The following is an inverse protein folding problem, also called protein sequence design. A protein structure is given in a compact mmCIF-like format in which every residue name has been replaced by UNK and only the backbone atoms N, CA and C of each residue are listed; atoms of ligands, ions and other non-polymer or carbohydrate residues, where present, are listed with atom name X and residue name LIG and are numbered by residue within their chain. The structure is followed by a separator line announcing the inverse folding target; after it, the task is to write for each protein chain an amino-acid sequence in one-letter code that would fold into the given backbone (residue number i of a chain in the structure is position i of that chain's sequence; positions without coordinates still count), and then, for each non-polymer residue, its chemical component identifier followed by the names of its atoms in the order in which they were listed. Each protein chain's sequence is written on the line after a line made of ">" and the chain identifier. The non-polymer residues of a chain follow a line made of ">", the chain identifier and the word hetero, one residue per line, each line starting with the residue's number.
data_IF_599262799354
#
_entry.id   IF_599262799354
#
_cell.length_a   1.000
_cell.length_b   1.000
_cell.length_c   1.000
_cell.angle_alpha   90.00
_cell.angle_beta   90.00
_cell.angle_gamma   90.00
#
_symmetry.space_group_name_H-M   'P 1'
#
loop_
_entity.id
_entity.type
_entity.pdbx_description
1 polymer ?
#
# COMPACT_ATOMS: atom_id res chain seq x y z
N UNK A 1 10.10 1.57 2.47
CA UNK A 1 9.96 0.48 1.97
C UNK A 1 8.35 0.05 2.08
N UNK A 2 7.14 0.33 1.07
CA UNK A 2 6.02 0.06 1.61
C UNK A 2 5.67 -1.50 2.60
N UNK A 3 4.44 -0.76 2.77
CA UNK A 3 3.67 -1.62 3.72
C UNK A 3 3.37 -2.80 3.15
N UNK A 4 3.06 -3.78 4.29
CA UNK A 4 2.49 -5.07 4.29
C UNK A 4 0.90 -4.98 3.70
N UNK A 5 0.56 -5.16 2.71
CA UNK A 5 -1.03 -5.34 2.31
C UNK A 5 -2.04 -5.90 3.32
N UNK A 6 -1.31 -6.95 4.33
CA UNK A 6 -1.71 -7.81 5.46
C UNK A 6 -2.03 -7.43 6.35
N UNK A 7 -1.17 -6.33 6.73
CA UNK A 7 -1.47 -5.41 7.85
C UNK A 7 -2.79 -4.71 8.25
N UNK A 8 -3.40 -4.55 6.44
CA UNK A 8 -4.63 -3.59 6.50
C UNK A 8 -6.34 -4.73 6.92
N UNK A 9 -7.19 -4.06 7.50
CA UNK A 9 -8.06 -4.86 7.68
C UNK A 9 -9.23 -4.07 6.39
N UNK A 10 -9.66 -4.87 5.39
CA UNK A 10 -10.04 -4.49 4.60
C UNK A 10 -9.31 -4.37 3.17
N UNK A 11 -10.20 -3.91 2.00
CA UNK A 11 -9.42 -4.26 0.35
C UNK A 11 -9.00 -2.75 0.71
N UNK A 12 -7.54 -2.92 0.32
CA UNK A 12 -6.96 -1.95 0.14
C UNK A 12 -6.75 -1.32 -1.22
N UNK A 13 -6.65 0.35 -1.49
CA UNK A 13 -7.47 0.68 -2.90
C UNK A 13 -6.21 0.20 -3.81
N UNK A 14 -6.30 0.05 -4.82
CA UNK A 14 -5.18 -0.56 -6.08
C UNK A 14 -4.76 0.84 -6.33
N UNK A 15 -4.79 2.11 -5.93
CA UNK A 15 -4.50 3.06 -6.41
C UNK A 15 -3.00 3.34 -5.32
N UNK A 16 -3.08 2.74 -4.32
CA UNK A 16 -2.34 2.58 -3.17
C UNK A 16 -1.28 1.71 -3.04
N UNK A 17 -1.53 0.73 -4.08
CA UNK A 17 -0.23 -0.35 -4.22
C UNK A 17 1.10 -0.30 -5.34
N UNK A 18 2.04 -0.20 -4.85
CA UNK A 18 3.42 0.09 -5.41
C UNK A 18 3.15 -0.96 -6.64
N UNK A 19 3.22 -0.41 -8.11
CA UNK A 19 3.29 -1.62 -9.06
C UNK A 19 5.00 -2.06 -9.19
N UNK A 20 5.64 -1.79 -8.10
CA UNK A 20 7.36 -2.33 -8.28
C UNK A 20 7.59 -3.31 -6.92
N UNK A 21 6.84 -3.06 -6.25
CA UNK A 21 7.12 -4.06 -4.86
C UNK A 21 6.53 -4.63 -4.25
N UNK A 22 4.73 -4.19 -5.07
CA UNK A 22 3.34 -4.64 -4.31
C UNK A 22 3.12 -4.34 -3.31
N UNK A 23 3.88 -3.66 -2.33
CA UNK A 23 3.67 -3.37 -0.71
C UNK A 23 2.70 -2.15 -1.25
N UNK A 24 2.25 -1.45 -0.17
CA UNK A 24 1.22 -0.25 0.47
C UNK A 24 2.31 1.11 0.49
N UNK A 25 2.07 2.20 -0.57
CA UNK A 25 2.67 3.28 -0.34
C UNK A 25 2.87 3.57 1.22
N UNK A 26 4.28 4.15 1.44
CA UNK A 26 4.14 4.51 2.87
C UNK A 26 3.80 6.02 3.92
N UNK A 27 3.84 6.95 2.48
CA UNK A 27 4.06 8.15 2.66
C UNK A 27 2.59 8.47 1.55
N UNK A 28 1.59 8.48 1.97
CA UNK A 28 0.21 9.26 1.09
C UNK A 28 1.12 10.96 0.95
N UNK A 29 1.61 11.56 0.13
CA UNK A 29 1.72 13.09 -0.08
C UNK A 29 0.08 14.11 0.51
N UNK A 30 0.31 14.45 1.81
CA UNK A 30 -0.25 15.17 2.14
C UNK A 30 -1.20 16.23 1.10
#
# INVERSE_FOLDING_TARGET
>A
MGFDVNRFQGEVDEELICPICSGVLEDPVQ
#
